data_IF_599756751164
#
_entry.id   IF_599756751164
#
_cell.length_a   1.000
_cell.length_b   1.000
_cell.length_c   1.000
_cell.angle_alpha   90.00
_cell.angle_beta   90.00
_cell.angle_gamma   90.00
#
_symmetry.space_group_name_H-M   'P 1'
#
loop_
_entity.id
_entity.type
_entity.pdbx_description
1 polymer ?
#
# COMPACT_ATOMS: atom_id res chain seq x y z
N UNK A 1 7.91 24.15 -3.22
CA UNK A 1 8.84 24.02 -2.13
C UNK A 1 9.19 22.44 -1.77
N UNK A 2 10.41 22.24 -2.13
CA UNK A 2 10.80 21.00 -1.81
C UNK A 2 10.70 20.39 -0.19
N UNK A 3 9.59 19.38 -0.49
CA UNK A 3 9.91 18.49 0.64
C UNK A 3 11.07 17.97 0.77
N UNK A 4 11.32 18.05 2.19
CA UNK A 4 12.53 16.81 2.70
C UNK A 4 12.05 15.63 1.60
N UNK A 5 13.27 14.94 0.84
CA UNK A 5 12.72 13.36 0.63
C UNK A 5 12.54 12.68 1.34
N UNK A 6 13.22 12.69 3.01
CA UNK A 6 12.66 12.23 3.84
C UNK A 6 11.07 12.03 4.31
N UNK A 7 10.44 13.17 4.07
CA UNK A 7 8.90 13.69 4.71
C UNK A 7 7.84 12.50 3.65
N UNK A 8 8.77 12.96 2.44
CA UNK A 8 7.79 11.55 1.50
C UNK A 8 7.76 10.33 1.51
N UNK A 9 9.36 9.95 2.07
CA UNK A 9 9.19 8.48 2.25
C UNK A 9 8.19 7.94 3.78
N UNK A 10 8.10 8.97 4.88
CA UNK A 10 7.12 8.80 5.69
C UNK A 10 5.35 8.86 5.29
N UNK A 11 5.16 10.26 4.74
CA UNK A 11 4.05 9.66 3.69
C UNK A 11 3.45 8.82 3.41
N UNK A 12 4.52 8.45 2.19
CA UNK A 12 4.34 6.97 1.71
C UNK A 12 3.84 5.49 2.20
N UNK A 13 4.78 5.66 3.22
CA UNK A 13 4.59 4.70 4.23
C UNK A 13 3.24 4.77 5.16
N UNK A 14 2.62 5.30 5.47
CA UNK A 14 1.42 6.07 6.91
C UNK A 14 0.13 6.10 5.48
N UNK A 15 0.36 6.52 4.45
CA UNK A 15 -0.56 6.23 3.29
C UNK A 15 -0.58 4.68 2.78
N UNK A 16 0.42 3.78 2.61
CA UNK A 16 0.08 2.67 2.44
C UNK A 16 -0.45 2.09 3.66
N UNK A 17 0.27 2.15 4.43
CA UNK A 17 -0.89 1.42 5.86
C UNK A 17 -2.36 2.14 6.31
N UNK A 18 -2.48 3.17 5.64
CA UNK A 18 -4.14 3.70 5.82
C UNK A 18 -4.85 3.11 5.21
N UNK A 19 -4.48 2.97 3.58
CA UNK A 19 -5.17 2.30 2.83
C UNK A 19 -5.30 1.27 2.89
N UNK A 20 -4.30 0.27 2.96
CA UNK A 20 -4.93 -1.25 3.51
C UNK A 20 -5.36 -1.56 4.45
N UNK A 21 -4.95 -0.63 6.18
CA UNK A 21 -6.35 -1.05 6.78
C UNK A 21 -7.52 -0.01 7.10
N UNK A 22 -7.61 0.70 6.09
CA UNK A 22 -8.82 1.24 6.01
C UNK A 22 -9.87 0.52 4.88
N UNK A 23 -9.59 -0.06 3.61
CA UNK A 23 -10.17 -1.26 3.18
C UNK A 23 -10.21 -2.43 2.75
N UNK A 24 -9.37 -3.39 3.75
CA UNK A 24 -9.49 -4.16 4.24
C UNK A 24 -10.72 -4.23 5.66
N UNK A 25 -10.63 -3.10 6.75
CA UNK A 25 -11.29 -3.07 7.66
C UNK A 25 -13.14 -2.94 7.52
N UNK A 26 -12.91 -1.91 6.37
CA UNK A 26 -14.56 -1.11 5.80
C UNK A 26 -14.63 -1.70 4.96
N UNK A 27 -13.80 -2.49 3.67
CA UNK A 27 -14.41 -3.50 2.92
C UNK A 27 -15.09 -4.49 3.49
N UNK A 28 -14.63 -5.22 5.10
CA UNK A 28 -14.96 -6.50 5.78
C UNK A 28 -15.90 -6.12 6.49
N UNK A 29 -16.64 -4.99 6.97
CA UNK A 29 -17.38 -4.53 7.71
C UNK A 29 -18.72 -4.37 6.74
N UNK A 30 -18.25 -4.51 5.42
CA UNK A 30 -19.66 -4.64 4.51
C UNK A 30 -19.88 -6.31 3.92
N UNK A 31 -19.04 -6.69 4.31
CA UNK A 31 -19.32 -8.33 4.45
C UNK A 31 -19.76 -8.67 5.59
N UNK A 32 -19.71 -7.89 6.62
CA UNK A 32 -20.74 -8.60 8.02
C UNK A 32 -22.13 -8.40 7.25
N UNK A 33 -22.43 -6.54 6.71
CA UNK A 33 -23.96 -6.75 6.34
C UNK A 33 -24.15 -7.84 5.33
N UNK A 34 -23.63 -8.23 4.57
CA UNK A 34 -24.00 -9.09 3.17
C UNK A 34 -23.92 -10.71 3.62
N UNK A 35 -23.73 -10.75 5.43
CA UNK A 35 -23.94 -12.03 5.06
C UNK A 35 -22.60 -13.27 5.43
N UNK A 36 -21.42 -12.47 5.09
CA UNK A 36 -19.96 -13.15 4.76
C UNK A 36 -19.27 -13.09 6.30
N UNK A 37 -18.72 -14.53 6.37
CA UNK A 37 -17.24 -14.11 7.68
C UNK A 37 -16.41 -12.83 7.26
N UNK A 38 -16.71 -12.17 8.52
CA UNK A 38 -16.19 -11.06 8.62
C UNK A 38 -14.57 -10.85 8.74
N UNK A 39 -14.13 -11.78 9.16
CA UNK A 39 -12.73 -12.34 9.20
C UNK A 39 -12.08 -12.35 8.33
N UNK A 40 -12.63 -13.47 7.92
CA UNK A 40 -12.04 -14.42 6.64
C UNK A 40 -12.10 -13.23 5.63
N UNK A 41 -13.61 -12.44 5.19
CA UNK A 41 -13.35 -11.37 4.15
C UNK A 41 -11.68 -9.81 4.41
N UNK A 42 -11.89 -9.48 5.91
CA UNK A 42 -10.68 -9.09 5.92
C UNK A 42 -9.52 -9.20 5.83
N UNK A 43 -8.84 -10.22 5.82
CA UNK A 43 -8.31 -10.83 5.19
C UNK A 43 -7.66 -11.02 3.99
N UNK A 44 -8.67 -11.50 3.64
CA UNK A 44 -8.74 -11.90 2.24
C UNK A 44 -8.44 -10.22 1.16
N UNK A 45 -9.83 -9.37 1.69
CA UNK A 45 -9.58 -7.60 1.43
C UNK A 45 -7.84 -7.21 1.60
N UNK A 46 -7.38 -7.51 2.83
CA UNK A 46 -6.09 -7.44 3.05
C UNK A 46 -4.78 -7.67 2.04
N UNK A 47 -4.49 -8.74 1.58
CA UNK A 47 -4.11 -9.58 0.27
C UNK A 47 -4.08 -8.75 -1.02
N UNK A 48 -5.64 -8.69 -1.53
CA UNK A 48 -5.85 -8.49 -2.59
C UNK A 48 -5.69 -6.53 -2.89
N UNK A 49 -5.81 -5.72 -1.90
CA UNK A 49 -5.85 -4.26 -1.91
C UNK A 49 -3.78 -3.65 -1.80
N UNK A 50 -3.28 -4.87 -0.93
CA UNK A 50 -2.10 -4.52 -1.13
C UNK A 50 -1.07 -3.86 -2.33
N UNK A 51 -1.39 -4.20 -3.39
CA UNK A 51 -0.59 -3.47 -4.46
C UNK A 51 -1.31 -2.36 -4.53
N UNK A 52 -2.65 -2.29 -4.81
CA UNK A 52 -3.43 -0.90 -4.83
C UNK A 52 -3.02 0.12 -3.94
N UNK A 53 -2.59 -0.09 -2.13
CA UNK A 53 -2.38 0.46 -1.16
C UNK A 53 -0.78 1.20 -1.61
N UNK A 54 0.11 0.36 -2.44
CA UNK A 54 1.40 0.63 -2.77
C UNK A 54 1.61 1.89 -3.95
N UNK A 55 0.47 1.21 -4.78
CA UNK A 55 0.34 2.81 -6.02
C UNK A 55 -0.59 3.99 -5.55
N UNK A 56 -1.47 3.88 -4.61
CA UNK A 56 -1.92 5.01 -3.57
C UNK A 56 -1.04 5.83 -3.11
N UNK A 57 -0.31 5.23 -2.38
CA UNK A 57 1.14 6.23 -1.87
C UNK A 57 2.07 6.91 -2.72
N UNK A 58 2.57 6.14 -3.96
CA UNK A 58 3.23 6.92 -4.73
C UNK A 58 2.69 7.76 -5.72
N UNK A 59 1.45 7.75 -5.86
CA UNK A 59 1.01 9.05 -6.98
C UNK A 59 -0.94 8.56 -7.04
N UNK A 60 -1.36 7.66 -6.92
CA UNK A 60 -2.82 7.25 -6.93
C UNK A 60 -3.53 6.61 -8.21
N UNK A 61 -2.50 6.85 -9.59
CA UNK A 61 -2.24 5.85 -10.75
C UNK A 61 -1.61 4.95 -11.41
N UNK A 62 -1.65 4.39 -12.10
CA UNK A 62 -0.58 3.23 -12.80
C UNK A 62 0.28 3.78 -13.87
N UNK A 63 -0.18 5.07 -14.04
CA UNK A 63 0.99 6.28 -14.82
C UNK A 63 2.47 6.63 -14.07
N UNK A 64 1.95 6.67 -12.83
CA UNK A 64 3.35 6.61 -11.88
C UNK A 64 4.31 5.62 -12.20
N UNK A 65 3.62 4.34 -12.03
CA UNK A 65 4.53 3.18 -12.51
C UNK A 65 5.11 3.35 -13.62
N UNK A 66 4.51 3.42 -14.97
CA UNK A 66 4.73 3.54 -16.32
C UNK A 66 6.31 4.60 -16.02
N UNK A 67 5.73 5.91 -15.81
CA UNK A 67 6.88 6.82 -15.75
C UNK A 67 7.89 6.63 -14.63
N UNK A 68 8.42 5.49 -14.08
CA UNK A 68 9.21 4.70 -13.26
C UNK A 68 9.79 3.79 -14.59
N UNK A 69 9.02 3.17 -14.63
CA UNK A 69 9.64 1.99 -16.40
C UNK A 69 10.89 2.66 -17.23
N UNK A 70 9.89 4.36 -17.47
CA UNK A 70 10.89 5.15 -18.36
C UNK A 70 11.77 5.57 -18.14
N UNK A 71 11.82 6.23 -16.90
CA UNK A 71 13.03 6.94 -15.56
C UNK A 71 14.10 5.86 -15.93
N UNK A 72 14.08 4.19 -15.73
CA UNK A 72 15.15 3.37 -15.67
C UNK A 72 15.82 3.11 -16.69
N UNK A 73 14.53 3.25 -18.23
CA UNK A 73 15.42 3.22 -19.29
C UNK A 73 15.55 4.65 -19.69
N UNK A 74 15.70 5.99 -19.64
CA UNK A 74 16.20 6.61 -20.01
C UNK A 74 17.29 7.19 -19.22
N UNK A 75 18.33 6.20 -18.22
CA UNK A 75 19.22 6.62 -17.33
C UNK A 75 19.43 7.31 -16.37
N UNK A 76 18.37 8.09 -15.89
CA UNK A 76 18.50 9.32 -14.98
C UNK A 76 18.66 8.22 -13.41
N UNK A 77 19.82 7.72 -13.03
CA UNK A 77 20.01 6.78 -12.15
C UNK A 77 19.84 7.40 -10.62
N UNK A 78 20.08 8.93 -10.52
CA UNK A 78 19.49 9.20 -8.68
C UNK A 78 18.14 9.49 -8.91
N UNK A 79 17.21 9.59 -9.60
CA UNK A 79 15.96 9.89 -9.58
C UNK A 79 15.27 8.15 -9.56
N UNK A 80 15.41 7.53 -9.98
CA UNK A 80 15.31 5.93 -9.74
C UNK A 80 15.64 5.48 -8.46
N UNK A 81 16.96 5.90 -8.12
CA UNK A 81 16.80 5.34 -6.66
C UNK A 81 16.05 5.71 -5.79
N UNK A 82 15.64 7.37 -5.66
CA UNK A 82 14.66 7.85 -5.12
C UNK A 82 13.25 7.39 -5.15
N UNK A 83 12.56 6.69 -6.42
CA UNK A 83 11.55 6.00 -6.42
C UNK A 83 11.51 4.76 -6.00
N UNK A 84 12.55 3.93 -5.77
CA UNK A 84 13.07 2.79 -5.46
C UNK A 84 12.36 2.86 -3.83
N UNK A 85 13.04 3.73 -3.42
CA UNK A 85 13.20 3.87 -1.94
C UNK A 85 11.82 4.23 -1.62
N UNK A 86 10.90 4.90 -2.59
CA UNK A 86 9.56 5.59 -2.41
C UNK A 86 8.64 4.25 -2.42
N UNK A 87 8.49 3.08 -3.27
CA UNK A 87 8.13 1.99 -3.50
C UNK A 87 8.91 0.93 -2.24
N UNK A 88 9.88 0.75 -2.08
CA UNK A 88 10.22 0.09 -0.89
C UNK A 88 9.70 0.50 0.36
N UNK A 89 9.86 2.07 0.96
CA UNK A 89 9.00 2.65 2.04
C UNK A 89 6.90 2.20 2.14
N UNK A 90 6.75 2.57 1.16
CA UNK A 90 5.06 2.04 1.12
C UNK A 90 4.60 0.38 0.83
N UNK A 91 5.79 -0.91 -0.16
CA UNK A 91 6.01 -1.54 0.72
C UNK A 91 5.70 -1.92 2.01
N UNK A 92 6.85 -1.36 2.93
CA UNK A 92 6.87 -1.32 4.48
C UNK A 92 5.67 -1.31 4.97
N UNK A 93 4.87 -0.07 4.48
CA UNK A 93 3.82 0.41 5.31
C UNK A 93 2.67 -0.52 5.18
N UNK A 94 2.42 -0.76 3.77
CA UNK A 94 1.47 -2.10 3.15
C UNK A 94 1.87 -3.47 4.21
N UNK A 95 3.02 -4.27 4.05
CA UNK A 95 2.91 -5.07 4.82
C UNK A 95 3.04 -4.95 6.04
N UNK A 96 3.20 -3.91 6.79
CA UNK A 96 3.07 -3.75 8.10
C UNK A 96 1.66 -3.51 8.41
N UNK A 97 0.78 -2.71 7.63
CA UNK A 97 -0.71 -3.06 7.91
C UNK A 97 -1.34 -4.50 7.58
N UNK A 98 -0.61 -5.52 6.87
CA UNK A 98 -1.24 -6.56 6.66
C UNK A 98 -1.05 -7.49 7.41
N UNK A 99 0.18 -7.79 8.34
CA UNK A 99 0.87 -8.04 9.35
C UNK A 99 -0.31 -7.50 10.84
N UNK A 100 -0.66 -6.33 10.86
CA UNK A 100 -1.66 -6.08 11.79
C UNK A 100 -2.80 -6.66 11.65
N UNK A 101 -3.58 -6.68 10.55
CA UNK A 101 -4.61 -7.35 9.72
C UNK A 101 -5.03 -9.20 10.46
N UNK A 102 -3.74 -9.32 9.72
CA UNK A 102 -3.07 -10.87 10.23
C UNK A 102 -3.14 -11.65 11.40
N UNK A 103 -2.81 -10.42 12.58
CA UNK A 103 -3.00 -10.73 13.63
C UNK A 103 -4.11 -10.11 14.24
N UNK A 104 -5.26 -9.50 13.58
CA UNK A 104 -6.36 -8.76 14.32
C UNK A 104 -7.11 -10.67 13.76
N UNK A 105 -7.01 -10.97 12.69
CA UNK A 105 -7.41 -12.27 12.07
C UNK A 105 -6.68 -13.07 12.77
N UNK A 106 -5.94 -13.41 12.99
CA UNK A 106 -5.73 -14.47 13.92
C UNK A 106 -6.24 -16.11 12.85
N UNK A 107 -5.22 -15.90 11.86
CA UNK A 107 -5.05 -16.96 10.70
C UNK A 107 -6.18 -18.06 10.77
N UNK A 108 -7.35 -17.62 10.59
CA UNK A 108 -9.13 -18.04 10.29
C UNK A 108 -8.81 -17.99 8.99
N UNK A 109 -8.05 -19.52 8.77
CA UNK A 109 -8.00 -20.17 7.58
C UNK A 109 -9.25 -21.29 7.90
#
# INVERSE_FOLDING_TARGET
MNQPFFAHLFESYFIALGVLLGGSLIGGLASFFTGQPLLTEIARYSNSIRIWAIIAAIGGTFDTVYSFERGLLNGETKDIFKQFLLILTAMGGAQTGALIINWLTQEHV
#
